data_IF_031902179578
#
_entry.id   IF_031902179578
#
_cell.length_a   1.000
_cell.length_b   1.000
_cell.length_c   1.000
_cell.angle_alpha   90.00
_cell.angle_beta   90.00
_cell.angle_gamma   90.00
#
_symmetry.space_group_name_H-M   'P 1'
#
loop_
_entity.id
_entity.type
_entity.pdbx_description
1 polymer ?
#
# COMPACT_ATOMS: atom_id res chain seq x y z
N UNK A 1 -6.54 -18.45 6.49
CA UNK A 1 -6.63 -17.22 7.63
C UNK A 1 -6.91 -16.46 7.14
N UNK A 2 -7.64 -15.26 7.61
CA UNK A 2 -8.62 -14.52 7.14
C UNK A 2 -9.86 -15.08 6.56
N UNK A 3 -10.45 -15.84 7.11
CA UNK A 3 -12.04 -15.40 7.11
C UNK A 3 -11.96 -14.42 8.11
N UNK A 4 -12.60 -13.17 7.18
CA UNK A 4 -13.42 -12.13 7.70
C UNK A 4 -14.83 -12.42 7.18
N UNK A 5 -15.77 -13.10 8.23
CA UNK A 5 -17.29 -13.04 7.95
C UNK A 5 -18.14 -11.57 8.82
N UNK A 6 -19.58 -11.80 7.89
CA UNK A 6 -20.39 -10.66 8.41
C UNK A 6 -20.04 -9.65 9.66
N UNK A 7 -19.67 -11.18 10.98
CA UNK A 7 -19.64 -10.45 12.16
C UNK A 7 -17.96 -9.48 12.24
N UNK A 8 -17.32 -10.08 12.23
CA UNK A 8 -15.83 -9.52 12.47
C UNK A 8 -15.87 -8.21 11.40
N UNK A 9 -16.37 -8.09 10.14
CA UNK A 9 -16.48 -6.69 9.86
C UNK A 9 -17.68 -5.74 10.90
N UNK A 10 -18.65 -6.07 11.50
CA UNK A 10 -19.35 -5.24 11.98
C UNK A 10 -18.79 -4.51 13.26
N UNK A 11 -17.73 -5.92 13.73
CA UNK A 11 -16.91 -5.58 15.29
C UNK A 11 -15.91 -4.79 14.80
N UNK A 12 -15.30 -4.69 13.39
CA UNK A 12 -14.12 -3.54 13.12
C UNK A 12 -14.65 -2.32 12.72
N UNK A 13 -15.80 -2.10 12.53
CA UNK A 13 -16.59 -0.84 12.14
C UNK A 13 -16.72 -0.24 13.48
N UNK A 14 -17.19 -0.91 14.46
CA UNK A 14 -17.92 -0.41 15.75
C UNK A 14 -16.50 0.14 16.86
N UNK A 15 -15.74 -0.56 16.36
CA UNK A 15 -14.30 -0.30 16.80
C UNK A 15 -13.93 1.04 16.54
N UNK A 16 -13.63 1.18 15.15
CA UNK A 16 -13.30 2.30 14.08
C UNK A 16 -14.44 3.85 14.71
N UNK A 17 -15.71 3.44 14.85
CA UNK A 17 -16.43 4.30 15.19
C UNK A 17 -16.10 4.69 16.71
N UNK A 18 -15.85 4.24 17.78
CA UNK A 18 -15.03 4.39 18.87
C UNK A 18 -13.85 5.27 18.93
N UNK A 19 -12.87 4.92 17.73
CA UNK A 19 -11.60 5.10 18.24
C UNK A 19 -11.78 6.72 17.00
N UNK A 20 -12.52 6.81 16.23
CA UNK A 20 -12.55 8.38 15.32
C UNK A 20 -13.72 8.66 16.06
N UNK A 21 -14.65 8.54 16.82
CA UNK A 21 -15.80 9.00 16.83
C UNK A 21 -17.45 8.98 15.84
N UNK A 22 -18.06 8.48 15.71
CA UNK A 22 -19.49 8.69 15.22
C UNK A 22 -19.66 9.53 13.65
N UNK A 23 -19.71 10.82 14.31
CA UNK A 23 -19.59 12.14 14.54
C UNK A 23 -18.50 12.55 12.73
N UNK A 24 -17.36 12.06 13.37
CA UNK A 24 -16.37 11.81 12.38
C UNK A 24 -16.32 11.45 11.30
N UNK A 25 -16.54 9.76 11.47
CA UNK A 25 -16.00 9.10 10.19
C UNK A 25 -16.91 8.98 8.75
N UNK A 26 -18.48 10.12 9.00
CA UNK A 26 -18.62 10.23 7.91
C UNK A 26 -18.03 11.45 7.30
N UNK A 27 -17.40 12.13 8.33
CA UNK A 27 -16.41 13.30 7.58
C UNK A 27 -15.22 12.55 7.10
N UNK A 28 -14.51 11.74 7.76
CA UNK A 28 -13.23 11.38 7.37
C UNK A 28 -13.19 10.84 6.38
N UNK A 29 -14.56 9.67 5.94
CA UNK A 29 -14.52 9.31 4.35
C UNK A 29 -14.84 10.37 3.19
N UNK A 30 -15.12 11.38 3.71
CA UNK A 30 -15.63 12.56 2.55
C UNK A 30 -13.83 13.36 2.30
N UNK A 31 -13.20 13.32 3.20
CA UNK A 31 -12.16 13.50 2.96
C UNK A 31 -11.13 12.96 2.21
N UNK A 32 -11.46 11.80 2.71
CA UNK A 32 -10.77 10.35 1.42
C UNK A 32 -11.18 10.59 0.66
N UNK A 33 -12.35 10.35 0.50
CA UNK A 33 -13.13 10.67 -1.14
C UNK A 33 -12.55 11.91 -1.83
N UNK A 34 -12.49 13.10 -1.79
CA UNK A 34 -12.04 14.21 -2.02
C UNK A 34 -10.83 14.20 -2.32
N UNK A 35 -9.68 13.30 -1.51
CA UNK A 35 -8.34 13.62 -2.18
C UNK A 35 -8.02 12.58 -3.27
N UNK A 36 -9.10 11.28 -3.11
CA UNK A 36 -8.87 10.47 -4.14
C UNK A 36 -10.01 11.25 -5.22
N UNK A 37 -10.49 11.94 -5.40
CA UNK A 37 -10.95 12.36 -6.29
C UNK A 37 -10.15 13.74 -6.63
N UNK A 38 -9.70 13.82 -6.09
CA UNK A 38 -8.25 15.38 -6.49
C UNK A 38 -7.31 14.30 -7.56
N UNK A 39 -6.40 12.96 -6.81
CA UNK A 39 -5.48 12.04 -7.54
C UNK A 39 -6.19 12.04 -8.66
N UNK A 40 -7.25 11.25 -9.24
CA UNK A 40 -8.42 11.02 -10.16
C UNK A 40 -8.15 12.07 -11.19
N UNK A 41 -8.58 13.44 -10.78
CA UNK A 41 -8.55 14.55 -11.65
C UNK A 41 -6.90 14.72 -12.41
N UNK A 42 -6.35 14.71 -11.39
CA UNK A 42 -5.06 15.14 -11.62
C UNK A 42 -3.93 13.67 -12.73
N UNK A 43 -4.65 12.30 -12.37
CA UNK A 43 -4.55 11.66 -13.22
C UNK A 43 -5.30 12.09 -14.83
N UNK A 44 -6.12 12.71 -14.69
CA UNK A 44 -6.69 12.74 -16.15
C UNK A 44 -6.32 13.60 -16.60
N UNK A 45 -5.88 14.98 -16.00
CA UNK A 45 -5.12 16.17 -16.92
C UNK A 45 -3.41 15.44 -17.58
N UNK A 46 -2.89 15.07 -16.41
CA UNK A 46 -1.92 14.31 -16.59
C UNK A 46 -1.88 13.41 -18.11
N UNK A 47 -2.71 12.28 -17.83
CA UNK A 47 -3.02 11.85 -19.33
C UNK A 47 -3.35 12.55 -20.55
N UNK A 48 -4.54 13.78 -19.89
CA UNK A 48 -4.51 14.54 -21.32
C UNK A 48 -3.57 15.40 -22.01
N UNK A 49 -2.28 15.79 -20.93
CA UNK A 49 -1.45 16.60 -21.08
C UNK A 49 -0.21 15.78 -21.99
N UNK A 50 -0.18 14.74 -21.37
CA UNK A 50 0.49 13.32 -21.75
C UNK A 50 -0.02 13.15 -23.48
N UNK A 51 -1.39 12.89 -23.59
CA UNK A 51 -1.75 12.96 -24.51
C UNK A 51 -1.19 13.73 -25.71
N UNK A 52 -1.49 14.95 -25.84
CA UNK A 52 -1.11 16.23 -26.27
C UNK A 52 0.78 16.73 -26.46
N UNK A 53 0.82 16.48 -25.73
CA UNK A 53 2.48 16.27 -25.65
C UNK A 53 3.16 14.84 -26.49
N UNK A 54 2.51 13.86 -26.33
CA UNK A 54 3.10 12.62 -27.15
C UNK A 54 3.12 12.47 -28.91
N UNK A 55 1.98 13.65 -28.95
CA UNK A 55 2.29 14.07 -30.48
C UNK A 55 3.17 14.89 -30.87
N UNK A 56 4.12 15.70 -30.20
CA UNK A 56 5.29 16.02 -30.35
C UNK A 56 6.53 15.29 -29.57
N UNK A 57 7.88 15.53 -30.46
CA UNK A 57 8.81 14.09 -30.06
C UNK A 57 9.45 14.21 -28.16
N UNK A 58 8.41 15.11 -27.63
CA UNK A 58 9.16 14.96 -26.01
C UNK A 58 8.66 13.65 -25.00
N UNK A 59 7.70 12.71 -25.82
CA UNK A 59 7.19 11.52 -25.27
C UNK A 59 8.45 10.82 -24.99
N UNK A 60 9.35 10.61 -25.93
CA UNK A 60 10.30 10.03 -25.63
C UNK A 60 11.44 10.20 -24.69
N UNK A 61 11.43 11.10 -24.08
CA UNK A 61 12.58 11.72 -23.05
C UNK A 61 11.60 11.20 -21.54
N UNK A 62 10.26 11.47 -21.56
CA UNK A 62 9.46 10.99 -20.37
C UNK A 62 9.23 9.42 -20.19
N UNK A 63 9.43 8.67 -21.12
CA UNK A 63 9.26 7.48 -20.97
C UNK A 63 10.72 6.64 -20.76
N UNK A 64 11.67 7.37 -21.42
CA UNK A 64 13.23 7.36 -20.99
C UNK A 64 13.42 7.57 -19.75
N UNK A 65 13.24 8.63 -19.10
CA UNK A 65 13.55 8.50 -17.63
C UNK A 65 12.57 7.88 -16.75
N UNK A 66 11.80 7.61 -16.78
CA UNK A 66 10.56 6.87 -16.34
C UNK A 66 11.18 5.07 -16.52
N UNK A 67 11.79 4.57 -17.71
CA UNK A 67 12.41 3.46 -17.89
C UNK A 67 14.12 3.30 -17.15
N UNK A 68 14.76 4.65 -16.83
CA UNK A 68 16.37 4.37 -16.31
C UNK A 68 15.41 4.26 -14.72
N UNK A 69 14.45 4.98 -14.18
CA UNK A 69 14.06 4.90 -13.31
C UNK A 69 13.85 3.32 -12.35
N UNK A 70 13.38 2.85 -13.59
CA UNK A 70 12.38 1.61 -13.38
C UNK A 70 13.63 0.25 -13.27
N UNK A 71 14.97 0.88 -14.17
CA UNK A 71 16.24 -0.14 -14.55
C UNK A 71 16.82 0.29 -13.16
N UNK A 72 16.87 1.52 -12.77
CA UNK A 72 17.78 1.51 -11.72
C UNK A 72 16.51 1.05 -10.27
N UNK A 73 15.79 0.66 -10.16
CA UNK A 73 15.05 0.05 -9.08
C UNK A 73 15.04 -1.57 -9.51
N UNK A 74 15.26 -1.51 -10.39
CA UNK A 74 15.16 -3.11 -10.97
C UNK A 74 16.62 -3.78 -10.53
N UNK A 75 17.69 -3.14 -10.85
CA UNK A 75 19.55 -3.24 -10.60
C UNK A 75 19.61 -2.83 -9.03
N UNK A 76 18.57 -2.35 -8.50
CA UNK A 76 19.13 -2.23 -6.95
C UNK A 76 17.38 -3.03 -6.46
N UNK A 77 17.95 -4.19 -6.73
CA UNK A 77 17.33 -5.60 -6.57
C UNK A 77 16.42 -5.67 -5.10
N UNK A 78 15.85 -5.02 -4.51
CA UNK A 78 15.41 -4.45 -3.16
C UNK A 78 14.71 -5.60 -3.02
N UNK A 79 13.65 -6.26 -3.99
CA UNK A 79 12.47 -7.33 -3.22
C UNK A 79 13.32 -8.33 -3.63
N UNK A 80 14.53 -9.13 -3.94
CA UNK A 80 15.15 -10.10 -4.19
C UNK A 80 15.79 -10.55 -2.50
N UNK A 81 16.13 -9.26 -2.17
CA UNK A 81 17.02 -8.88 -0.88
C UNK A 81 16.11 -8.71 0.07
N UNK A 82 15.09 -8.29 -0.03
CA UNK A 82 13.76 -7.78 1.05
C UNK A 82 13.45 -9.25 1.60
N UNK A 83 13.19 -9.91 0.44
CA UNK A 83 12.28 -11.03 0.15
C UNK A 83 13.26 -12.05 1.30
N UNK A 84 14.61 -12.45 0.83
CA UNK A 84 15.77 -12.59 1.54
C UNK A 84 15.29 -12.37 3.15
N UNK A 85 15.64 -11.45 3.60
CA UNK A 85 15.43 -11.05 4.87
C UNK A 85 14.39 -11.30 6.18
N UNK A 86 13.17 -11.17 4.99
CA UNK A 86 11.93 -11.44 5.73
C UNK A 86 12.06 -12.61 5.50
N UNK A 87 12.57 -14.12 5.42
CA UNK A 87 12.72 -14.78 5.56
C UNK A 87 13.22 -15.33 6.25
N UNK A 88 14.09 -15.29 6.74
CA UNK A 88 15.34 -15.11 7.71
C UNK A 88 14.59 -14.68 9.14
N UNK A 89 13.77 -13.42 9.00
CA UNK A 89 12.83 -12.98 10.00
C UNK A 89 11.76 -13.96 10.82
N UNK A 90 10.94 -14.72 9.72
CA UNK A 90 10.07 -15.35 9.24
C UNK A 90 10.47 -16.85 10.73
N UNK A 91 11.65 -16.92 10.17
CA UNK A 91 12.38 -18.24 10.79
C UNK A 91 12.73 -18.29 12.24
N UNK A 92 13.16 -17.28 12.29
CA UNK A 92 13.46 -16.46 13.44
C UNK A 92 12.43 -16.09 14.44
N UNK A 93 10.86 -15.46 13.85
CA UNK A 93 10.14 -15.53 14.80
C UNK A 93 9.32 -16.89 14.91
N UNK A 94 9.32 -17.67 14.31
CA UNK A 94 8.86 -19.12 14.68
C UNK A 94 9.34 -19.75 15.34
N UNK A 95 10.95 -19.73 15.69
CA UNK A 95 11.69 -20.65 16.90
C UNK A 95 11.41 -19.61 17.67
N UNK A 96 11.42 -18.60 17.87
CA UNK A 96 11.26 -17.14 18.98
C UNK A 96 9.46 -17.59 19.69
N UNK A 97 8.59 -18.03 18.85
CA UNK A 97 7.26 -17.82 19.05
C UNK A 97 7.33 -19.43 19.77
N UNK A 98 8.26 -20.52 19.39
CA UNK A 98 7.91 -21.77 19.76
C UNK A 98 8.43 -21.89 21.15
N UNK A 99 9.88 -21.31 21.33
CA UNK A 99 10.08 -21.30 23.01
C UNK A 99 9.63 -20.12 23.96
N UNK A 100 8.70 -19.00 23.58
CA UNK A 100 7.77 -18.03 24.47
C UNK A 100 6.63 -18.85 24.57
N UNK A 101 5.94 -19.82 23.53
CA UNK A 101 5.00 -20.77 23.82
C UNK A 101 5.37 -21.71 25.11
N UNK A 102 6.48 -22.03 25.18
CA UNK A 102 7.06 -23.45 26.15
C UNK A 102 7.38 -22.85 27.07
N UNK A 103 7.64 -21.09 27.81
CA UNK A 103 7.97 -20.69 29.08
C UNK A 103 6.84 -20.24 29.50
N UNK A 104 5.91 -20.20 28.89
CA UNK A 104 4.02 -19.71 29.37
C UNK A 104 3.52 -20.87 29.69
N UNK A 105 4.02 -22.29 29.44
CA UNK A 105 3.47 -23.52 29.50
C UNK A 105 3.93 -24.13 31.10
N UNK A 106 4.90 -23.84 31.25
CA UNK A 106 5.48 -23.62 32.66
C UNK A 106 5.35 -23.06 33.91
#
# INVERSE_FOLDING_TARGET
MFTFGWGEIFLLIIVLVVVIGPKELPSFIKQIASFTKSIKKISREFKSSLNEIAKDDEFTDVKKTLSDVKNLKEDFNLKDNFKTEINSIKETSSLIKNDVDEINKK
#
